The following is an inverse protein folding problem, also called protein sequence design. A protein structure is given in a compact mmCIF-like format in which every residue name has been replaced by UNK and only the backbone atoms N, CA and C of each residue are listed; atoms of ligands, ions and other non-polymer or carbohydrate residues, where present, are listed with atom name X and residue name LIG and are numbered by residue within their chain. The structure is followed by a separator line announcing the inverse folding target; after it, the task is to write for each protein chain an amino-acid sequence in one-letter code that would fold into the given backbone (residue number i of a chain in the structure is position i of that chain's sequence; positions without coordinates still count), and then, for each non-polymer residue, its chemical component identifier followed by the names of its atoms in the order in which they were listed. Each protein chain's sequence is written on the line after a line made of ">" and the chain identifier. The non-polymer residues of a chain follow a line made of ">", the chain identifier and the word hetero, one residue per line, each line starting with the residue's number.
data_IF_836637167928
#
_entry.id   IF_836637167928
#
_cell.length_a   1.000
_cell.length_b   1.000
_cell.length_c   1.000
_cell.angle_alpha   90.00
_cell.angle_beta   90.00
_cell.angle_gamma   90.00
#
_symmetry.space_group_name_H-M   'P 1'
#
loop_
_entity.id
_entity.type
_entity.pdbx_description
1 polymer ?
#
# COMPACT_ATOMS: atom_id res chain seq x y z
N UNK A 1 -4.75 -16.51 14.56
CA UNK A 1 -4.74 -15.69 15.25
C UNK A 1 -5.63 -14.16 15.39
N UNK A 2 -6.59 -14.02 15.70
CA UNK A 2 -7.32 -13.20 15.51
C UNK A 2 -7.03 -11.79 15.93
N UNK A 3 -6.86 -10.49 15.55
CA UNK A 3 -6.69 -9.58 16.22
C UNK A 3 -7.31 -9.19 17.13
N UNK A 4 -7.55 -8.11 18.52
CA UNK A 4 -8.33 -7.44 18.98
C UNK A 4 -8.87 -6.52 18.10
N UNK A 5 -10.38 -6.32 18.59
CA UNK A 5 -10.87 -5.52 17.19
C UNK A 5 -10.34 -4.06 17.20
N UNK A 6 -10.02 -3.40 18.45
CA UNK A 6 -8.73 -1.85 18.17
C UNK A 6 -7.87 -1.99 17.59
N UNK A 7 -7.12 -3.08 17.62
CA UNK A 7 -5.83 -3.58 16.56
C UNK A 7 -5.84 -3.86 15.48
N UNK A 8 -7.17 -4.64 14.85
CA UNK A 8 -8.11 -4.26 13.39
C UNK A 8 -7.79 -3.29 12.88
N UNK A 9 -8.33 -2.41 13.42
CA UNK A 9 -8.29 -0.43 12.81
C UNK A 9 -6.66 -0.11 12.98
N UNK A 10 -6.31 -0.30 13.88
CA UNK A 10 -4.77 0.05 13.88
C UNK A 10 -4.27 -0.59 12.48
N UNK A 11 -4.51 -2.07 12.15
CA UNK A 11 -3.62 -2.60 11.02
C UNK A 11 -4.21 -2.24 9.94
N UNK A 12 -5.53 -1.73 9.44
CA UNK A 12 -5.97 -0.92 8.47
C UNK A 12 -4.81 0.49 8.49
N UNK A 13 -5.03 1.09 9.06
CA UNK A 13 -4.30 2.72 8.91
C UNK A 13 -2.69 2.39 8.95
N UNK A 14 -2.16 1.43 9.95
CA UNK A 14 -1.00 0.78 9.16
C UNK A 14 -0.40 0.80 8.16
N UNK A 15 -1.62 -0.03 7.25
CA UNK A 15 -1.43 -0.44 5.92
C UNK A 15 -1.34 0.77 4.71
N UNK A 16 -2.52 1.55 5.07
CA UNK A 16 -2.58 3.02 4.56
C UNK A 16 -1.40 3.51 4.79
N UNK A 17 -0.47 4.25 5.95
CA UNK A 17 -0.11 4.94 6.06
C UNK A 17 1.34 4.23 5.02
N UNK A 18 1.86 2.85 5.14
CA UNK A 18 2.97 2.48 4.72
C UNK A 18 2.86 2.57 3.11
N UNK A 19 1.57 2.41 2.70
CA UNK A 19 1.63 2.91 1.13
C UNK A 19 1.18 3.97 0.68
N UNK A 20 1.00 5.00 1.55
CA UNK A 20 1.07 6.45 1.21
C UNK A 20 2.74 6.86 1.18
N UNK A 21 3.28 6.67 2.38
CA UNK A 21 4.88 6.71 2.47
C UNK A 21 5.59 6.50 1.10
N UNK A 22 5.24 4.75 0.52
CA UNK A 22 5.80 4.19 -0.40
C UNK A 22 5.11 5.90 -1.96
N UNK A 23 3.78 5.75 -2.06
CA UNK A 23 3.58 6.55 -3.24
C UNK A 23 4.27 7.89 -3.05
N UNK A 24 4.50 8.46 -1.94
CA UNK A 24 5.43 9.90 -1.78
C UNK A 24 6.61 9.26 -2.19
N UNK A 25 7.33 8.41 -1.58
CA UNK A 25 8.86 8.37 -2.11
C UNK A 25 8.90 7.80 -3.44
N UNK A 26 8.02 7.38 -4.42
CA UNK A 26 7.50 6.44 -5.47
C UNK A 26 7.81 8.13 -6.33
N UNK A 27 6.33 9.16 -6.13
CA UNK A 27 6.57 10.24 -6.65
C UNK A 27 7.72 11.30 -6.31
N UNK A 28 8.59 10.91 -5.89
CA UNK A 28 9.89 12.43 -5.01
C UNK A 28 10.75 11.31 -6.42
N UNK A 29 10.73 10.27 -6.57
CA UNK A 29 11.64 9.39 -7.10
C UNK A 29 11.40 9.88 -8.97
N UNK A 30 10.13 10.43 -9.13
CA UNK A 30 9.99 10.70 -10.70
C UNK A 30 8.48 10.08 -11.31
N UNK A 31 8.26 8.66 -10.80
CA UNK A 31 7.38 8.24 -10.69
C UNK A 31 5.79 8.30 -10.88
N UNK A 32 5.02 7.70 -11.76
CA UNK A 32 3.77 8.24 -12.28
C UNK A 32 2.88 7.15 -12.02
N UNK A 33 1.97 7.32 -12.29
CA UNK A 33 0.59 6.54 -12.38
C UNK A 33 0.66 5.90 -13.83
N UNK A 34 0.27 4.62 -14.16
CA UNK A 34 0.60 4.06 -15.52
C UNK A 34 -0.72 2.56 -15.36
N UNK A 35 -1.32 2.22 -16.06
CA UNK A 35 -2.31 0.74 -15.90
C UNK A 35 -1.55 -0.22 -15.92
N UNK A 36 0.22 -0.30 -16.20
CA UNK A 36 0.99 -1.39 -16.33
C UNK A 36 2.07 -1.00 -15.31
N UNK A 37 3.48 -1.23 -15.09
CA UNK A 37 4.65 -1.11 -14.67
C UNK A 37 5.36 -1.47 -16.11
N UNK A 38 5.94 0.14 -15.71
CA UNK A 38 6.84 0.72 -16.83
C UNK A 38 8.39 0.99 -16.27
N UNK A 39 9.37 0.63 -15.75
CA UNK A 39 10.52 1.29 -15.21
C UNK A 39 11.37 2.11 -16.30
N UNK A 40 10.88 2.18 -17.63
CA UNK A 40 11.49 3.44 -18.35
C UNK A 40 11.02 4.58 -18.35
N UNK A 41 9.37 4.44 -18.60
CA UNK A 41 8.20 5.34 -18.27
C UNK A 41 8.56 5.81 -16.94
N UNK A 42 8.76 5.23 -15.74
CA UNK A 42 8.74 5.07 -14.13
C UNK A 42 7.01 5.26 -14.03
N UNK A 43 6.65 4.20 -14.47
CA UNK A 43 4.89 3.99 -14.23
C UNK A 43 4.95 2.71 -13.35
N UNK A 44 3.69 3.12 -12.57
CA UNK A 44 3.44 2.06 -11.62
C UNK A 44 1.79 2.02 -11.71
N UNK A 45 1.17 1.14 -11.65
CA UNK A 45 -0.36 0.63 -11.37
C UNK A 45 -0.51 1.00 -10.09
N UNK A 46 -0.19 0.84 -8.47
CA UNK A 46 -0.14 1.10 -7.33
C UNK A 46 -0.06 2.35 -6.67
N UNK A 47 -0.02 3.51 -7.92
CA UNK A 47 0.43 4.90 -7.24
C UNK A 47 -1.11 5.54 -7.42
N UNK A 48 -2.00 5.06 -6.70
CA UNK A 48 -3.03 5.38 -6.59
C UNK A 48 -3.55 5.57 -4.64
N UNK A 49 -4.73 6.40 -4.45
CA UNK A 49 -5.12 6.22 -2.60
C UNK A 49 -4.94 4.65 -2.46
N UNK A 50 -4.96 4.38 -1.20
CA UNK A 50 -4.56 2.74 -0.75
C UNK A 50 -6.24 2.37 -0.92
N UNK A 51 -7.18 2.96 -1.05
CA UNK A 51 -8.63 2.74 -1.16
C UNK A 51 -8.67 2.03 -3.01
N UNK A 52 -7.81 2.53 -3.87
CA UNK A 52 -8.09 2.19 -4.79
C UNK A 52 -7.21 0.95 -5.58
N UNK A 53 -6.44 0.52 -4.30
CA UNK A 53 -5.32 -0.85 -4.82
C UNK A 53 -5.88 -1.56 -5.18
N UNK A 54 -5.63 -2.61 -6.43
CA UNK A 54 -6.19 -3.96 -6.55
C UNK A 54 -5.98 -4.42 -5.30
N UNK A 55 -7.06 -5.72 -5.11
CA UNK A 55 -7.30 -6.34 -4.08
C UNK A 55 -6.29 -7.31 -3.97
N UNK A 56 -5.63 -7.54 -4.63
CA UNK A 56 -4.38 -8.19 -4.29
C UNK A 56 -3.22 -8.13 -4.10
N UNK A 57 -2.80 -6.13 -4.26
CA UNK A 57 -1.90 -5.48 -3.14
C UNK A 57 -2.42 -4.62 -1.74
N UNK A 58 -3.81 -4.38 -2.11
CA UNK A 58 -4.36 -4.03 -0.95
C UNK A 58 -4.28 -5.01 0.23
N UNK A 59 -4.89 -6.47 0.06
CA UNK A 59 -4.30 -7.72 0.93
C UNK A 59 -2.99 -7.51 1.53
N UNK A 60 -2.27 -7.69 0.35
CA UNK A 60 -1.10 -7.67 0.63
C UNK A 60 0.10 -7.14 1.72
N UNK A 61 -0.65 -5.68 1.19
CA UNK A 61 -0.91 -4.42 2.56
C UNK A 61 -1.03 -4.69 3.91
N UNK A 62 -2.02 -5.16 4.06
CA UNK A 62 -3.03 -5.43 5.36
C UNK A 62 -2.47 -6.72 5.75
N UNK A 63 -1.97 -8.02 4.88
CA UNK A 63 -1.53 -9.02 5.81
C UNK A 63 0.50 -8.55 6.31
N UNK A 64 1.23 -7.32 5.55
CA UNK A 64 2.44 -7.13 6.02
C UNK A 64 1.96 -5.97 7.40
N UNK A 65 1.21 -5.49 7.44
CA UNK A 65 0.58 -4.73 8.54
C UNK A 65 0.09 -5.82 9.71
N UNK A 66 -0.33 -6.87 9.33
CA UNK A 66 -0.50 -7.69 10.43
C UNK A 66 0.39 -8.40 10.71
N UNK A 67 1.37 -8.72 9.96
CA UNK A 67 2.68 -9.62 10.23
C UNK A 67 3.57 -8.73 11.38
N UNK A 68 3.45 -7.55 10.93
CA UNK A 68 4.17 -6.14 12.03
C UNK A 68 3.66 -5.92 13.52
N UNK A 69 2.10 -5.89 13.25
CA UNK A 69 1.36 -6.13 14.87
C UNK A 69 0.92 -7.60 15.58
N UNK A 70 1.64 -8.46 15.15
CA UNK A 70 1.71 -9.87 16.27
C UNK A 70 3.31 -9.52 16.71
#
# INVERSE_FOLDING_TARGET
>A
IVLPPNLEKIREKLAENIHELWVMNKIELGWTYGAERDDGKRQHPCLVEFSKLPDQEHNYNLQMSQETLK
#
